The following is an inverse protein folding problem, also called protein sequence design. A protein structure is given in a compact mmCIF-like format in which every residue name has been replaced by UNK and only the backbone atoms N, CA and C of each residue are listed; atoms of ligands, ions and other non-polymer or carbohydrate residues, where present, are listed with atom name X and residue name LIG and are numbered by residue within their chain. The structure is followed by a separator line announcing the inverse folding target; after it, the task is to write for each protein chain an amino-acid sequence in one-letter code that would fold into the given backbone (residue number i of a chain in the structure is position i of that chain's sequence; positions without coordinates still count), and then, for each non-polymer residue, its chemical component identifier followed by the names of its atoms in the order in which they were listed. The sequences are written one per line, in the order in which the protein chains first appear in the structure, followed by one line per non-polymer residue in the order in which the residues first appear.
data_IF_975898192774
#
_entry.id   IF_975898192774
#
_cell.length_a   1.000
_cell.length_b   1.000
_cell.length_c   1.000
_cell.angle_alpha   90.00
_cell.angle_beta   90.00
_cell.angle_gamma   90.00
#
_symmetry.space_group_name_H-M   'P 1'
#
loop_
_entity.id
_entity.type
_entity.pdbx_description
1 polymer ?
#
# COMPACT_ATOMS: atom_id res chain seq x y z
N UNK A 1 -0.49 -5.01 11.49
CA UNK A 1 -1.15 -5.17 10.53
C UNK A 1 0.05 -6.33 9.45
N UNK A 2 0.29 -5.21 8.84
CA UNK A 2 1.54 -5.56 8.39
C UNK A 2 3.08 -4.91 9.06
N UNK A 3 4.25 -5.56 9.59
CA UNK A 3 4.96 -5.12 9.91
C UNK A 3 6.34 -4.81 9.08
N UNK A 4 7.59 -3.67 8.93
CA UNK A 4 7.99 -3.73 8.47
C UNK A 4 7.73 -3.40 7.04
N UNK A 5 6.51 -2.29 6.59
CA UNK A 5 6.29 -1.62 5.59
C UNK A 5 6.61 -0.87 5.76
N UNK A 6 7.43 0.03 4.11
CA UNK A 6 7.66 1.47 4.23
C UNK A 6 6.67 2.40 4.23
N UNK A 7 5.70 2.22 3.34
CA UNK A 7 4.56 3.13 3.23
C UNK A 7 3.47 2.90 4.43
N UNK A 8 3.44 2.50 5.65
CA UNK A 8 3.33 2.12 6.52
C UNK A 8 3.67 3.08 7.69
N UNK A 9 4.73 3.15 7.51
CA UNK A 9 6.08 3.20 8.80
C UNK A 9 6.14 4.63 8.41
N UNK A 10 5.61 5.02 7.24
CA UNK A 10 5.94 6.61 6.51
C UNK A 10 4.84 7.21 6.41
N UNK A 11 3.29 6.57 6.90
CA UNK A 11 2.02 6.93 6.68
C UNK A 11 1.56 8.17 5.94
N UNK A 12 2.13 9.23 6.82
CA UNK A 12 1.72 10.37 7.08
C UNK A 12 2.27 10.83 5.67
N UNK A 13 3.80 10.98 5.57
CA UNK A 13 4.30 11.50 4.53
C UNK A 13 4.06 11.18 3.09
N UNK A 14 3.36 9.51 3.08
CA UNK A 14 3.09 9.16 1.94
C UNK A 14 1.14 9.58 1.62
N UNK A 15 1.05 10.46 2.81
CA UNK A 15 -0.73 10.81 2.58
C UNK A 15 -0.54 12.42 2.36
N UNK A 16 0.46 12.82 2.59
CA UNK A 16 0.71 14.18 2.60
C UNK A 16 1.57 14.78 1.12
N UNK A 17 1.87 13.52 0.40
CA UNK A 17 2.35 13.98 -1.14
C UNK A 17 0.88 14.19 -1.94
N UNK A 18 -0.04 14.03 -1.58
CA UNK A 18 -1.45 14.74 -2.28
C UNK A 18 -1.89 13.69 -3.41
N UNK A 19 -2.98 13.79 -3.82
CA UNK A 19 -3.35 12.66 -5.48
C UNK A 19 -3.62 11.37 -4.70
N UNK A 20 -4.00 10.40 -5.68
CA UNK A 20 -4.63 9.21 -5.41
C UNK A 20 -3.65 8.04 -5.07
N UNK A 21 -3.87 7.11 -4.15
CA UNK A 21 -3.16 6.04 -3.57
C UNK A 21 -1.56 5.75 -4.24
N UNK A 22 -2.26 5.52 -5.39
CA UNK A 22 -0.94 5.13 -6.14
C UNK A 22 0.16 6.30 -6.69
N UNK A 23 -0.95 7.16 -6.81
CA UNK A 23 0.27 8.25 -7.05
C UNK A 23 0.82 9.00 -6.13
N UNK A 24 0.62 8.76 -4.72
CA UNK A 24 1.47 8.98 -3.36
C UNK A 24 2.51 7.82 -3.47
N UNK A 25 1.58 6.62 -3.56
CA UNK A 25 3.40 5.71 -3.18
C UNK A 25 4.60 5.97 -4.90
N UNK A 26 4.25 5.88 -5.75
CA UNK A 26 4.63 6.79 -6.71
C UNK A 26 5.63 7.88 -6.22
N UNK A 27 5.24 9.04 -6.02
CA UNK A 27 6.02 10.05 -5.99
C UNK A 27 7.03 10.05 -4.74
N UNK A 28 6.49 8.76 -3.25
CA UNK A 28 7.08 8.31 -2.08
C UNK A 28 8.64 7.55 -2.91
N UNK A 29 8.30 6.61 -3.91
CA UNK A 29 9.59 5.75 -4.42
C UNK A 29 10.53 6.69 -4.75
N UNK A 30 10.12 7.70 -5.82
CA UNK A 30 10.49 8.76 -6.88
C UNK A 30 11.63 9.55 -5.27
N UNK A 31 10.75 9.70 -4.58
CA UNK A 31 11.68 10.89 -3.86
C UNK A 31 12.85 10.03 -2.77
N UNK A 32 12.46 8.88 -2.77
CA UNK A 32 13.41 8.32 -1.53
C UNK A 32 14.13 7.15 -2.55
N UNK A 33 14.22 7.23 -3.91
CA UNK A 33 15.23 6.78 -4.96
C UNK A 33 14.48 5.05 -4.56
N UNK A 34 13.42 4.55 -4.21
CA UNK A 34 12.89 3.40 -4.01
C UNK A 34 12.58 2.77 -4.98
N UNK A 35 13.21 0.88 -5.07
CA UNK A 35 12.53 0.37 -6.47
C UNK A 35 10.95 0.21 -5.95
N UNK A 36 9.71 0.41 -7.27
CA UNK A 36 8.82 -0.17 -7.35
C UNK A 36 8.80 -1.30 -6.69
N UNK A 37 7.71 -1.64 -5.50
CA UNK A 37 7.36 -3.00 -4.77
C UNK A 37 6.10 -3.64 -5.12
N UNK A 38 4.93 -4.07 -5.31
CA UNK A 38 3.68 -4.30 -5.55
C UNK A 38 4.08 -5.50 -4.46
N UNK A 39 4.86 -5.84 -3.88
CA UNK A 39 3.57 -6.38 -2.42
C UNK A 39 3.89 -5.95 -1.67
N UNK A 40 4.77 -4.83 -1.34
CA UNK A 40 4.72 -4.05 0.03
C UNK A 40 3.64 -2.20 -0.49
N UNK A 41 3.25 -2.19 -1.79
CA UNK A 41 2.03 -1.21 -2.21
C UNK A 41 0.49 -2.12 -1.86
N UNK A 42 0.52 -3.52 -2.20
CA UNK A 42 -0.55 -3.92 -1.80
C UNK A 42 -0.83 -4.11 -0.34
N UNK A 43 0.25 -4.68 0.53
CA UNK A 43 0.29 -4.78 1.82
C UNK A 43 -0.42 -3.03 2.61
N UNK A 44 0.04 -1.82 2.05
CA UNK A 44 -0.04 -0.60 2.45
C UNK A 44 -1.64 -0.70 1.94
N UNK A 45 -1.93 -0.69 1.02
CA UNK A 45 -3.61 -0.38 0.35
C UNK A 45 -4.76 -1.09 0.96
N UNK A 46 -3.91 -2.64 1.43
CA UNK A 46 -5.02 -3.23 2.47
C UNK A 46 -5.04 -2.61 3.59
N UNK A 47 -3.90 -2.44 4.17
CA UNK A 47 -3.54 -1.77 5.50
C UNK A 47 -4.78 -0.27 5.68
N UNK A 48 -4.15 0.42 4.81
CA UNK A 48 -5.20 1.59 4.84
C UNK A 48 -6.62 1.69 4.41
N UNK A 49 -7.20 0.40 3.59
CA UNK A 49 -8.61 0.06 3.61
C UNK A 49 -9.01 -0.15 4.51
N UNK A 50 -8.14 -0.83 5.42
CA UNK A 50 -9.11 -1.25 6.73
C UNK A 50 -8.87 -0.06 8.12
N UNK A 51 -8.08 0.23 7.98
CA UNK A 51 -7.86 1.62 8.81
C UNK A 51 -8.79 2.91 8.01
N UNK A 52 -9.58 2.79 7.01
CA UNK A 52 -10.73 3.88 6.61
C UNK A 52 -12.04 3.61 6.88
N UNK A 53 -11.89 1.84 6.61
CA UNK A 53 -13.28 1.24 6.13
C UNK A 53 -13.36 1.30 4.84
N UNK A 54 -12.60 1.86 4.00
CA UNK A 54 -12.83 1.60 2.60
C UNK A 54 -12.29 0.91 1.53
N UNK A 55 -12.88 -0.72 1.63
CA UNK A 55 -12.01 -1.56 1.38
C UNK A 55 -11.92 -1.67 -0.71
N UNK A 56 -12.87 -0.44 -1.66
CA UNK A 56 -12.52 0.36 -2.83
C UNK A 56 -11.22 0.13 -2.85
N UNK A 57 -10.64 0.77 -1.88
CA UNK A 57 -8.67 0.90 -2.01
C UNK A 57 -7.94 -0.02 -2.26
N UNK A 58 -8.42 -1.55 -1.91
CA UNK A 58 -7.86 -2.98 -1.96
C UNK A 58 -8.10 -3.14 -3.60
N UNK A 59 -7.57 -3.07 -4.77
CA UNK A 59 -7.54 -3.38 -6.44
C UNK A 59 -7.45 -5.02 -6.21
N UNK A 60 -8.33 -5.59 -6.92
CA UNK A 60 -8.30 -7.13 -7.07
C UNK A 60 -6.84 -7.54 -7.25
N UNK A 61 -5.56 -6.99 -8.28
CA UNK A 61 -4.52 -7.28 -8.64
C UNK A 61 -3.62 -7.63 -6.95
N UNK A 62 -3.97 -6.77 -6.23
CA UNK A 62 -3.42 -6.34 -4.77
C UNK A 62 -3.66 -7.08 -4.01
N UNK A 63 -4.91 -7.75 -4.30
CA UNK A 63 -5.86 -8.61 -3.64
C UNK A 63 -5.38 -10.20 -3.71
N UNK A 64 -4.89 -10.69 -4.95
CA UNK A 64 -4.28 -11.42 -5.58
C UNK A 64 -2.98 -12.08 -5.00
N UNK A 65 -2.61 -10.67 -5.02
CA UNK A 65 -0.78 -10.66 -4.64
C UNK A 65 -0.91 -11.18 -2.86
N UNK A 66 -2.05 -10.39 -2.36
CA UNK A 66 -1.93 -10.51 -0.83
C UNK A 66 -2.08 -11.96 -0.51
N UNK A 67 -3.44 -12.77 -1.14
CA UNK A 67 -3.57 -13.92 -0.71
C UNK A 67 -2.83 -15.00 -1.67
N UNK A 68 -2.07 -15.20 -2.49
CA UNK A 68 -0.41 -15.97 -3.16
C UNK A 68 0.53 -15.71 -2.37
N UNK A 69 0.43 -14.70 -1.26
CA UNK A 69 1.47 -14.81 -0.73
C UNK A 69 1.05 -14.88 1.10
N UNK A 70 -0.13 -15.26 1.11
CA UNK A 70 -0.58 -15.82 2.73
C UNK A 70 -1.10 -14.84 3.50
N UNK A 71 -1.27 -13.47 3.00
CA UNK A 71 -1.68 -12.23 3.98
C UNK A 71 -3.21 -12.30 4.17
N UNK A 72 -3.90 -12.77 3.17
CA UNK A 72 -5.25 -13.04 2.35
C UNK A 72 -5.67 -14.20 2.68
N UNK A 73 -7.22 -14.92 2.90
CA UNK A 73 -7.81 -15.94 2.38
C UNK A 73 -8.24 -15.79 1.34
N UNK A 74 -8.36 -16.62 0.19
CA UNK A 74 -8.90 -16.26 -1.36
C UNK A 74 -10.54 -16.78 -0.84
#
# INVERSE_FOLDING_TARGET
MYKNNIYIENYEEVAAMGGDIGVCLDKYDYKHGLKHNDLARAQYCHWRATVTGVPELLSMPYKNLLIENGFLQG
#
